data_IF_893632426368
#
_entry.id   IF_893632426368
#
_cell.length_a   1.000
_cell.length_b   1.000
_cell.length_c   1.000
_cell.angle_alpha   90.00
_cell.angle_beta   90.00
_cell.angle_gamma   90.00
#
_symmetry.space_group_name_H-M   'P 1'
#
loop_
_entity.id
_entity.type
_entity.pdbx_description
1 polymer ?
#
# COMPACT_ATOMS: atom_id res chain seq x y z
N UNK A 1 -3.50 -14.11 -1.62
CA UNK A 1 -3.33 -12.52 -0.99
C UNK A 1 -2.14 -12.62 -0.01
N UNK A 2 -1.48 -11.19 0.26
CA UNK A 2 -0.56 -11.03 0.62
C UNK A 2 -1.41 -9.61 1.48
N UNK A 3 -0.60 -9.74 3.12
CA UNK A 3 -1.23 -8.58 4.39
C UNK A 3 0.47 -7.93 4.83
N UNK A 4 0.34 -6.74 4.57
CA UNK A 4 1.16 -6.28 5.57
C UNK A 4 1.04 -5.29 6.08
N UNK A 5 2.24 -5.53 7.20
CA UNK A 5 1.59 -4.40 8.25
C UNK A 5 2.62 -2.78 8.46
N UNK A 6 1.98 -1.77 8.72
CA UNK A 6 2.64 -0.63 8.79
C UNK A 6 2.31 0.03 10.13
N UNK A 7 3.16 0.89 10.48
CA UNK A 7 2.73 1.97 11.74
C UNK A 7 1.52 2.29 11.69
N UNK A 8 0.94 2.72 10.62
CA UNK A 8 -0.12 3.47 10.38
C UNK A 8 -1.12 2.69 10.22
N UNK A 9 -1.50 1.31 9.80
CA UNK A 9 -2.63 0.45 9.51
C UNK A 9 -1.97 -0.87 8.93
N UNK A 10 -2.97 -1.60 8.38
CA UNK A 10 -2.60 -2.74 7.55
C UNK A 10 -3.28 -2.85 6.34
N UNK A 11 -2.43 -3.25 4.97
CA UNK A 11 -2.71 -3.50 3.86
C UNK A 11 -3.03 -4.46 3.30
N UNK A 12 -4.19 -5.22 2.43
CA UNK A 12 -4.39 -6.42 2.15
C UNK A 12 -3.93 -6.44 0.79
N UNK A 13 -3.35 -7.08 -0.26
CA UNK A 13 -2.81 -7.36 -1.98
C UNK A 13 -3.33 -8.40 -2.57
N UNK A 14 -4.05 -8.39 -3.78
CA UNK A 14 -3.81 -9.50 -4.43
C UNK A 14 -3.17 -9.41 -5.42
N UNK A 15 -1.86 -10.06 -5.13
CA UNK A 15 -0.68 -10.05 -5.90
C UNK A 15 -0.75 -11.28 -7.14
N UNK A 16 -0.69 -10.96 -8.28
CA UNK A 16 -0.79 -11.80 -9.32
C UNK A 16 0.83 -11.90 -9.88
N UNK A 17 0.93 -12.33 -11.33
CA UNK A 17 2.07 -12.37 -12.00
C UNK A 17 2.75 -11.02 -12.76
N UNK A 18 1.08 -10.51 -12.76
CA UNK A 18 1.70 -9.09 -13.94
C UNK A 18 1.11 -7.71 -13.01
N UNK A 19 0.48 -8.11 -11.92
CA UNK A 19 -0.72 -6.99 -11.62
C UNK A 19 -0.90 -7.22 -10.32
N UNK A 20 -1.41 -6.03 -9.71
CA UNK A 20 -1.27 -6.09 -8.53
C UNK A 20 -3.17 -5.26 -7.72
N UNK A 21 -3.67 -5.94 -7.32
CA UNK A 21 -4.71 -5.17 -6.78
C UNK A 21 -5.16 -4.55 -5.15
N UNK A 22 -5.46 -3.71 -4.60
CA UNK A 22 -6.15 -3.64 -3.15
C UNK A 22 -6.82 -4.04 -3.25
N UNK A 23 -7.12 -5.19 -1.95
CA UNK A 23 -7.84 -5.70 -1.56
C UNK A 23 -8.72 -4.88 -0.46
N UNK A 24 -7.71 -4.19 0.78
CA UNK A 24 -8.35 -3.71 1.96
C UNK A 24 -7.04 -2.35 2.12
N UNK A 25 -7.89 -1.69 2.86
CA UNK A 25 -6.83 -0.66 3.64
C UNK A 25 -7.44 -0.63 4.56
N UNK A 26 -6.84 -0.80 5.81
CA UNK A 26 -7.38 -0.36 7.79
C UNK A 26 -6.73 0.54 7.97
N UNK A 27 -6.75 1.66 8.63
CA UNK A 27 -5.61 2.40 9.36
C UNK A 27 -5.98 2.08 10.22
N UNK A 28 -5.27 2.57 11.07
CA UNK A 28 -4.62 2.51 12.91
C UNK A 28 -5.60 3.49 13.18
N UNK A 29 -5.81 3.41 14.57
CA UNK A 29 -6.82 4.66 15.11
C UNK A 29 -6.02 5.97 15.38
N UNK A 30 -6.72 6.91 14.54
CA UNK A 30 -6.10 8.47 14.43
C UNK A 30 -5.27 8.43 13.23
N UNK A 31 -5.59 7.19 12.69
CA UNK A 31 -4.89 7.40 10.57
C UNK A 31 -6.03 7.74 10.08
N UNK A 32 -5.90 8.55 8.98
CA UNK A 32 -6.55 8.83 7.84
C UNK A 32 -5.58 8.07 6.65
N UNK A 33 -6.27 7.13 5.93
CA UNK A 33 -5.92 6.38 4.65
C UNK A 33 -6.40 7.70 3.08
N UNK A 34 -5.16 7.53 2.22
CA UNK A 34 -5.30 7.61 0.74
C UNK A 34 -4.45 6.73 0.04
N UNK A 35 -5.37 6.42 -0.87
CA UNK A 35 -4.88 5.91 -2.21
C UNK A 35 -5.23 6.29 -3.23
N UNK A 36 -3.62 5.83 -4.44
CA UNK A 36 -3.47 6.27 -5.55
C UNK A 36 -3.25 4.82 -6.20
N UNK A 37 -3.63 5.12 -7.88
CA UNK A 37 -3.69 4.41 -8.48
C UNK A 37 -3.19 4.44 -9.94
N UNK A 38 -2.62 3.97 -10.70
CA UNK A 38 -2.25 4.34 -12.11
C UNK A 38 -2.11 2.73 -13.25
N UNK A 39 -1.57 2.99 -14.15
CA UNK A 39 -1.57 2.01 -14.91
C UNK A 39 0.07 1.37 -14.26
N UNK A 40 0.14 0.05 -13.87
CA UNK A 40 1.76 -0.32 -13.61
C UNK A 40 1.65 0.29 -11.57
N UNK A 41 0.95 0.96 -11.37
CA UNK A 41 1.58 1.27 -10.09
C UNK A 41 0.32 1.44 -8.91
N UNK A 42 0.80 1.00 -7.39
CA UNK A 42 -0.56 1.51 -6.75
C UNK A 42 0.07 1.99 -5.67
N UNK A 43 -0.44 3.14 -5.08
CA UNK A 43 -0.04 3.64 -3.68
C UNK A 43 -0.73 3.47 -2.47
N UNK A 44 -0.34 3.50 -1.12
CA UNK A 44 -1.64 3.88 0.00
C UNK A 44 -0.62 4.58 1.20
N UNK A 45 -1.22 5.16 1.20
CA UNK A 45 -0.53 6.21 2.69
C UNK A 45 -1.22 6.30 3.81
N UNK A 46 -1.03 6.36 4.93
CA UNK A 46 -1.95 6.40 5.95
C UNK A 46 -0.73 7.50 6.46
N UNK A 47 -1.57 8.72 7.17
CA UNK A 47 -1.06 9.56 7.81
C UNK A 47 -1.96 10.25 9.15
N UNK A 48 -1.17 10.56 9.98
CA UNK A 48 -1.61 11.09 11.16
C UNK A 48 -0.45 11.86 11.77
N UNK A 49 -1.21 13.38 11.53
CA UNK A 49 0.29 14.33 11.85
C UNK A 49 1.26 14.56 10.94
N UNK A 50 2.41 14.28 11.38
CA UNK A 50 4.00 14.05 10.72
C UNK A 50 4.11 12.57 10.38
N UNK A 51 3.29 11.34 11.13
CA UNK A 51 3.26 10.07 11.45
C UNK A 51 2.95 9.82 10.04
N UNK A 52 3.70 9.22 8.82
CA UNK A 52 3.57 8.91 7.86
C UNK A 52 4.19 7.26 7.44
N UNK A 53 3.11 6.50 7.19
CA UNK A 53 3.46 5.18 6.61
C UNK A 53 3.17 5.36 5.37
N UNK A 54 3.87 4.70 4.54
CA UNK A 54 3.48 4.35 2.92
C UNK A 54 3.55 3.06 2.07
N UNK A 55 2.88 2.54 1.48
CA UNK A 55 3.10 1.03 0.58
C UNK A 55 2.71 1.61 -0.92
N UNK A 56 4.08 1.42 -1.31
CA UNK A 56 3.94 1.38 -3.39
C UNK A 56 4.01 -0.37 -3.50
N UNK A 57 2.91 -0.20 -4.77
CA UNK A 57 3.31 -1.59 -5.50
C UNK A 57 3.47 -0.79 -7.06
N UNK A 58 4.41 -1.73 -7.52
CA UNK A 58 4.87 -1.42 -9.00
C UNK A 58 4.87 -2.74 -9.76
N UNK A 59 4.27 -2.86 -11.32
CA UNK A 59 4.63 -4.10 -11.76
C UNK A 59 4.94 -3.69 -13.45
N UNK A 60 4.78 -2.37 -13.58
CA UNK A 60 4.77 -1.71 -14.86
C UNK A 60 6.37 -2.27 -15.96
N UNK A 61 7.30 -3.00 -15.28
CA UNK A 61 8.70 -3.59 -15.21
C UNK A 61 8.57 -4.67 -15.64
N UNK A 62 7.54 -5.86 -15.35
CA UNK A 62 8.14 -6.47 -14.93
C UNK A 62 6.89 -7.44 -13.91
N UNK A 63 7.62 -8.25 -13.26
CA UNK A 63 7.05 -8.80 -11.98
C UNK A 63 6.95 -7.76 -10.66
N UNK A 64 5.57 -8.00 -9.71
CA UNK A 64 5.28 -6.98 -9.03
C UNK A 64 6.28 -6.99 -7.71
N UNK A 65 6.71 -5.41 -7.24
CA UNK A 65 7.70 -5.33 -6.58
C UNK A 65 6.36 -4.39 -5.23
N UNK A 66 6.92 -4.63 -4.10
CA UNK A 66 6.24 -3.89 -2.72
C UNK A 66 6.93 -3.20 -2.22
N UNK A 67 7.11 -2.09 -1.90
CA UNK A 67 8.09 -1.23 -1.01
C UNK A 67 6.96 -0.88 0.59
N UNK A 68 7.25 -0.91 1.43
CA UNK A 68 6.75 -0.32 2.39
C UNK A 68 7.72 1.17 3.05
N UNK A 69 7.25 2.05 3.59
CA UNK A 69 7.87 3.14 4.44
C UNK A 69 7.21 3.50 5.56
N UNK A 70 7.76 3.42 6.54
CA UNK A 70 7.45 3.90 7.64
C UNK A 70 8.22 4.86 8.13
N UNK A 71 7.67 6.61 8.54
CA UNK A 71 8.26 7.16 9.46
C UNK A 71 8.07 7.48 10.53
#
# INVERSE_FOLDING_TARGET
>A
MRSYALTGGHVTLLVAATSVQLVAATPAAGFSVQTWSAAGWLRVDFSEGSDVSSLIATWNTGAPTVQTFND
#
